data_IF_470871619683
#
_entry.id   IF_470871619683
#
_cell.length_a   1.000
_cell.length_b   1.000
_cell.length_c   1.000
_cell.angle_alpha   90.00
_cell.angle_beta   90.00
_cell.angle_gamma   90.00
#
_symmetry.space_group_name_H-M   'P 1'
#
loop_
_entity.id
_entity.type
_entity.pdbx_description
1 polymer ?
#
# COMPACT_ATOMS: atom_id res chain seq x y z
N UNK A 1 -98.31 41.15 -55.70
CA UNK A 1 -97.46 40.63 -57.26
C UNK A 1 -96.56 39.78 -56.50
N UNK A 2 -96.09 38.68 -56.30
CA UNK A 2 -95.14 38.02 -55.82
C UNK A 2 -94.06 38.36 -54.78
N UNK A 3 -93.55 37.75 -53.40
CA UNK A 3 -93.80 36.13 -53.41
C UNK A 3 -93.05 36.03 -51.94
N UNK A 4 -93.62 35.81 -50.88
CA UNK A 4 -92.95 34.29 -49.91
C UNK A 4 -91.85 33.97 -49.93
N UNK A 5 -91.10 33.46 -49.13
CA UNK A 5 -91.22 32.78 -47.85
C UNK A 5 -90.26 33.38 -46.60
N UNK A 6 -91.07 32.77 -45.80
CA UNK A 6 -91.43 31.17 -44.46
C UNK A 6 -90.12 31.29 -43.95
N UNK A 7 -89.66 31.78 -42.23
CA UNK A 7 -89.93 31.09 -41.25
C UNK A 7 -89.08 29.79 -40.84
N UNK A 8 -88.31 29.89 -40.09
CA UNK A 8 -88.38 28.70 -39.01
C UNK A 8 -86.75 28.75 -38.29
N UNK A 9 -86.84 29.60 -37.11
CA UNK A 9 -86.89 29.20 -35.63
C UNK A 9 -85.56 28.60 -35.31
N UNK A 10 -85.33 28.43 -33.85
CA UNK A 10 -86.13 29.32 -32.76
C UNK A 10 -84.41 29.82 -31.82
N UNK A 11 -84.67 31.05 -31.39
CA UNK A 11 -85.00 31.48 -29.77
C UNK A 11 -83.83 30.64 -28.82
N UNK A 12 -83.55 31.65 -27.82
CA UNK A 12 -83.40 33.04 -27.64
C UNK A 12 -82.29 33.17 -25.92
N UNK A 13 -82.33 34.22 -25.22
CA UNK A 13 -82.78 34.94 -24.87
C UNK A 13 -81.48 36.32 -24.56
N UNK A 14 -81.68 37.06 -24.71
CA UNK A 14 -82.02 38.72 -23.87
C UNK A 14 -80.66 38.49 -22.49
N UNK A 15 -79.78 39.34 -22.39
CA UNK A 15 -80.49 40.61 -22.15
C UNK A 15 -79.61 41.53 -21.09
N UNK A 16 -79.73 43.21 -21.92
CA UNK A 16 -79.54 44.35 -21.57
C UNK A 16 -77.55 44.85 -21.64
N UNK A 17 -77.42 46.40 -22.06
CA UNK A 17 -76.57 47.20 -22.43
C UNK A 17 -77.00 47.57 -20.92
N UNK A 18 -75.53 47.98 -20.50
CA UNK A 18 -74.91 49.52 -19.70
C UNK A 18 -74.15 49.94 -20.29
N UNK A 19 -73.28 51.09 -20.40
CA UNK A 19 -72.31 51.77 -20.47
C UNK A 19 -71.11 52.20 -19.80
N UNK A 20 -69.78 51.98 -19.98
CA UNK A 20 -68.85 52.83 -20.00
C UNK A 20 -67.77 52.85 -19.97
N UNK A 21 -67.05 54.12 -20.30
CA UNK A 21 -65.54 54.61 -21.24
C UNK A 21 -64.75 53.67 -20.76
N UNK A 22 -63.67 53.27 -21.40
CA UNK A 22 -62.32 53.57 -21.30
C UNK A 22 -61.31 53.33 -19.93
N UNK A 23 -60.43 51.65 -20.37
CA UNK A 23 -59.34 51.04 -20.63
C UNK A 23 -58.88 50.08 -21.02
N UNK A 24 -58.46 49.85 -22.19
CA UNK A 24 -57.50 48.32 -22.43
C UNK A 24 -56.76 48.41 -21.50
N UNK A 25 -56.72 47.99 -20.74
CA UNK A 25 -55.26 47.42 -19.56
C UNK A 25 -55.34 45.79 -20.00
N UNK A 26 -54.35 45.56 -21.36
CA UNK A 26 -53.74 44.94 -21.81
C UNK A 26 -52.85 44.30 -20.94
N UNK A 27 -52.94 43.84 -19.88
CA UNK A 27 -51.78 43.34 -19.27
C UNK A 27 -51.22 42.49 -20.08
N UNK A 28 -50.39 42.22 -20.94
CA UNK A 28 -49.68 40.98 -22.03
C UNK A 28 -48.84 40.47 -20.10
N UNK A 29 -49.15 39.73 -19.64
CA UNK A 29 -48.69 38.36 -19.51
C UNK A 29 -47.67 38.04 -20.50
N UNK A 30 -46.78 37.95 -20.59
CA UNK A 30 -45.90 37.00 -21.24
C UNK A 30 -46.05 35.69 -20.55
N UNK A 31 -45.99 34.58 -21.53
CA UNK A 31 -46.53 33.63 -20.43
C UNK A 31 -45.54 33.44 -19.82
N UNK A 32 -45.45 33.20 -18.66
CA UNK A 32 -44.39 33.34 -17.58
C UNK A 32 -44.20 31.81 -17.48
N UNK A 33 -42.89 31.21 -17.77
CA UNK A 33 -42.61 29.83 -17.81
C UNK A 33 -42.11 29.09 -16.52
N UNK A 34 -42.45 28.55 -16.25
CA UNK A 34 -42.59 27.77 -14.20
C UNK A 34 -41.53 26.74 -14.90
N UNK A 35 -41.49 26.15 -15.80
CA UNK A 35 -40.75 25.03 -15.92
C UNK A 35 -39.13 25.09 -16.07
N UNK A 36 -38.50 24.25 -14.92
CA UNK A 36 -37.40 24.16 -15.18
C UNK A 36 -36.58 23.14 -15.98
N UNK A 37 -35.87 23.85 -16.80
CA UNK A 37 -35.11 23.18 -17.39
C UNK A 37 -34.64 21.33 -17.29
N UNK A 38 -34.39 20.69 -17.96
CA UNK A 38 -34.30 18.89 -17.72
C UNK A 38 -33.02 18.88 -18.27
N UNK A 39 -32.06 18.43 -17.59
CA UNK A 39 -30.36 18.33 -17.58
C UNK A 39 -29.88 16.84 -17.47
N UNK A 40 -29.38 16.30 -18.28
CA UNK A 40 -29.42 15.01 -18.78
C UNK A 40 -27.60 14.51 -18.96
N UNK A 41 -26.33 13.75 -18.41
CA UNK A 41 -25.76 13.68 -18.68
C UNK A 41 -25.23 12.64 -19.75
N UNK A 42 -25.04 13.12 -21.00
CA UNK A 42 -24.60 12.17 -22.06
C UNK A 42 -23.26 11.08 -21.87
N UNK A 43 -22.54 11.77 -20.94
CA UNK A 43 -21.31 11.39 -20.20
C UNK A 43 -21.35 9.73 -19.65
N UNK A 44 -20.83 8.82 -19.68
CA UNK A 44 -20.46 8.09 -18.55
C UNK A 44 -18.97 7.61 -18.77
N UNK A 45 -18.32 8.32 -17.81
CA UNK A 45 -17.00 8.33 -17.67
C UNK A 45 -16.23 6.68 -16.76
N UNK A 46 -14.91 6.62 -17.72
CA UNK A 46 -14.53 5.23 -17.44
C UNK A 46 -14.82 5.03 -15.69
N UNK A 47 -14.15 3.77 -15.38
CA UNK A 47 -14.10 3.29 -14.15
C UNK A 47 -12.73 3.91 -13.63
N UNK A 48 -11.73 4.20 -13.96
CA UNK A 48 -10.97 5.29 -13.46
C UNK A 48 -10.44 6.39 -14.80
N UNK A 49 -10.42 7.45 -14.30
CA UNK A 49 -10.16 8.86 -15.23
C UNK A 49 -8.83 9.66 -14.64
N UNK A 50 -7.97 10.05 -15.72
CA UNK A 50 -7.30 10.54 -15.50
C UNK A 50 -6.74 11.90 -17.03
N UNK A 51 -5.61 12.80 -16.38
CA UNK A 51 -5.81 13.93 -17.21
C UNK A 51 -7.08 15.01 -17.87
N UNK A 52 -7.43 14.86 -19.08
CA UNK A 52 -8.42 15.95 -19.28
C UNK A 52 -10.22 15.30 -19.74
N UNK A 53 -10.77 15.04 -19.11
CA UNK A 53 -12.30 14.64 -18.91
C UNK A 53 -13.04 14.86 -19.95
N UNK A 54 -13.82 14.75 -21.14
CA UNK A 54 -14.80 15.62 -21.24
C UNK A 54 -16.32 14.97 -21.02
N UNK A 55 -17.09 15.86 -20.49
CA UNK A 55 -18.13 15.63 -20.40
C UNK A 55 -19.23 16.58 -20.92
N UNK A 56 -20.60 15.75 -21.63
CA UNK A 56 -21.52 16.02 -22.27
C UNK A 56 -22.50 15.91 -21.64
N UNK A 57 -22.99 17.29 -21.61
CA UNK A 57 -24.70 17.35 -21.01
C UNK A 57 -25.97 17.95 -22.39
N UNK A 58 -26.82 17.50 -22.10
CA UNK A 58 -28.28 17.71 -22.90
C UNK A 58 -28.87 18.06 -22.04
N UNK A 59 -29.24 19.47 -22.41
CA UNK A 59 -30.22 20.26 -21.81
C UNK A 59 -31.54 20.50 -22.71
N UNK A 60 -32.68 20.02 -22.15
CA UNK A 60 -33.93 20.99 -23.11
C UNK A 60 -34.53 21.48 -22.34
N UNK A 61 -35.24 22.50 -22.73
CA UNK A 61 -36.43 23.10 -22.25
C UNK A 61 -37.20 24.12 -23.08
N UNK A 62 -38.45 24.73 -22.77
CA UNK A 62 -39.63 25.16 -23.54
C UNK A 62 -39.23 26.51 -23.82
N UNK A 63 -38.50 27.12 -22.85
CA UNK A 63 -38.00 28.25 -23.25
C UNK A 63 -36.63 28.34 -23.51
N UNK A 64 -35.55 29.50 -23.92
CA UNK A 64 -34.58 29.64 -23.83
C UNK A 64 -33.52 29.56 -23.00
N UNK A 65 -32.47 28.22 -22.40
CA UNK A 65 -31.46 28.16 -21.61
C UNK A 65 -30.34 29.42 -21.64
N UNK A 66 -30.66 30.14 -20.58
CA UNK A 66 -29.30 30.88 -20.48
C UNK A 66 -27.70 30.25 -20.31
N UNK A 67 -27.89 29.72 -19.19
CA UNK A 67 -26.48 28.72 -19.36
C UNK A 67 -26.75 27.42 -18.35
N UNK A 68 -25.45 26.87 -18.13
CA UNK A 68 -25.29 25.27 -17.60
C UNK A 68 -24.26 25.57 -17.08
N UNK A 69 -23.75 25.24 -15.83
CA UNK A 69 -22.98 25.18 -15.20
C UNK A 69 -22.58 24.11 -14.15
N UNK A 70 -21.09 23.50 -14.46
CA UNK A 70 -20.62 22.57 -13.84
C UNK A 70 -20.31 22.76 -12.43
N UNK A 71 -20.91 21.70 -11.58
CA UNK A 71 -20.25 21.73 -9.93
C UNK A 71 -19.47 20.70 -10.21
N UNK A 72 -18.18 20.79 -9.59
CA UNK A 72 -16.89 19.13 -8.97
C UNK A 72 -17.37 19.77 -7.41
N UNK A 73 -17.36 18.73 -6.85
CA UNK A 73 -17.34 18.44 -5.07
C UNK A 73 -17.87 19.61 -4.74
N UNK A 74 -19.11 19.91 -5.22
CA UNK A 74 -20.10 21.40 -4.55
C UNK A 74 -20.06 22.24 -5.38
N UNK A 75 -18.48 22.88 -5.77
CA UNK A 75 -17.96 23.80 -5.78
C UNK A 75 -18.35 24.05 -7.61
N UNK A 76 -18.26 25.13 -7.73
CA UNK A 76 -18.66 25.79 -9.30
C UNK A 76 -17.22 25.64 -9.96
N UNK A 77 -17.57 24.99 -11.29
CA UNK A 77 -15.87 24.89 -11.86
C UNK A 77 -16.26 25.85 -13.17
N UNK A 78 -17.17 25.79 -13.86
CA UNK A 78 -17.35 26.31 -15.54
C UNK A 78 -18.47 26.68 -15.52
N UNK A 79 -18.78 27.10 -16.65
CA UNK A 79 -20.10 27.79 -17.26
C UNK A 79 -20.13 28.37 -18.12
N UNK A 80 -20.99 27.62 -19.22
CA UNK A 80 -20.83 27.44 -20.50
C UNK A 80 -22.18 28.24 -20.72
N UNK A 81 -22.85 29.35 -22.00
CA UNK A 81 -24.53 29.68 -22.39
C UNK A 81 -24.82 29.37 -23.81
N UNK A 82 -24.10 28.46 -24.62
CA UNK A 82 -24.62 28.09 -25.55
C UNK A 82 -24.37 26.65 -25.75
N UNK A 83 -25.19 25.52 -26.61
CA UNK A 83 -24.68 24.17 -26.98
C UNK A 83 -23.74 24.41 -28.10
N UNK A 84 -23.19 23.07 -28.20
CA UNK A 84 -23.39 21.72 -27.31
C UNK A 84 -22.56 22.06 -26.33
N UNK A 85 -23.26 21.73 -24.93
CA UNK A 85 -22.82 21.56 -23.55
C UNK A 85 -21.94 20.58 -23.33
N UNK A 86 -20.41 21.41 -23.38
CA UNK A 86 -19.24 20.26 -23.08
C UNK A 86 -18.45 20.99 -22.23
N UNK A 87 -18.07 19.98 -20.86
CA UNK A 87 -17.36 20.49 -19.91
C UNK A 87 -15.67 19.77 -20.45
N UNK A 88 -14.83 20.44 -20.24
CA UNK A 88 -13.20 20.11 -19.73
C UNK A 88 -12.82 19.88 -19.11
N UNK A 89 -12.38 18.49 -17.64
CA UNK A 89 -12.17 18.37 -16.16
C UNK A 89 -10.49 18.37 -16.10
N UNK A 90 -10.17 19.26 -16.07
CA UNK A 90 -8.69 18.78 -15.95
C UNK A 90 -8.39 17.75 -14.86
N UNK A 91 -7.92 16.98 -14.61
CA UNK A 91 -8.19 16.19 -13.42
C UNK A 91 -6.54 16.01 -12.97
N UNK A 92 -5.68 16.32 -13.22
CA UNK A 92 -3.72 16.42 -12.87
C UNK A 92 -3.97 17.41 -11.50
N UNK A 93 -5.12 18.31 -11.03
CA UNK A 93 -4.85 19.03 -9.60
C UNK A 93 -5.36 18.31 -8.77
N UNK A 94 -6.78 17.02 -9.12
CA UNK A 94 -7.67 16.57 -8.22
C UNK A 94 -7.08 15.80 -7.41
N UNK A 95 -7.59 15.71 -5.98
CA UNK A 95 -7.09 14.58 -5.34
C UNK A 95 -7.41 12.79 -5.89
N UNK A 96 -6.45 11.80 -5.96
CA UNK A 96 -6.93 10.62 -6.27
C UNK A 96 -8.70 10.55 -5.47
N UNK A 97 -9.13 9.48 -6.07
CA UNK A 97 -10.90 9.31 -5.66
C UNK A 97 -11.94 9.38 -6.03
N UNK A 98 -12.88 9.26 -5.68
CA UNK A 98 -14.37 9.61 -6.21
C UNK A 98 -14.86 11.21 -6.10
N UNK A 99 -14.87 11.94 -7.04
CA UNK A 99 -15.82 12.96 -7.25
C UNK A 99 -16.89 13.08 -7.89
N UNK A 100 -17.78 13.78 -7.24
CA UNK A 100 -18.99 14.35 -7.91
C UNK A 100 -19.07 15.53 -8.56
N UNK A 101 -19.99 15.09 -10.05
CA UNK A 101 -20.19 16.13 -10.94
C UNK A 101 -21.57 16.13 -10.65
N UNK A 102 -22.29 17.42 -10.68
CA UNK A 102 -23.56 17.90 -10.86
C UNK A 102 -23.49 19.42 -12.26
N UNK A 103 -24.94 19.33 -13.44
CA UNK A 103 -24.83 20.19 -13.69
C UNK A 103 -26.02 20.92 -13.18
N UNK A 104 -25.78 22.33 -13.49
CA UNK A 104 -27.19 22.94 -13.23
C UNK A 104 -27.68 23.96 -14.71
N UNK A 105 -28.99 23.91 -14.60
CA UNK A 105 -29.23 24.91 -16.06
C UNK A 105 -30.36 25.84 -15.66
N UNK A 106 -30.09 27.10 -16.37
CA UNK A 106 -31.21 28.20 -16.04
C UNK A 106 -31.82 28.45 -17.16
N UNK A 107 -33.11 28.95 -17.45
CA UNK A 107 -33.73 29.58 -18.33
C UNK A 107 -33.88 30.66 -18.18
N UNK A 108 -34.28 31.74 -19.29
CA UNK A 108 -34.87 32.92 -19.39
C UNK A 108 -35.45 33.45 -18.06
N UNK A 109 -36.32 32.99 -17.58
CA UNK A 109 -37.37 32.61 -16.58
C UNK A 109 -36.86 32.53 -14.93
N UNK A 110 -35.72 32.14 -15.14
CA UNK A 110 -34.96 31.87 -13.70
C UNK A 110 -34.98 30.51 -13.40
N UNK A 111 -35.72 29.68 -13.89
CA UNK A 111 -36.33 28.36 -13.62
C UNK A 111 -34.89 27.39 -13.29
N UNK A 112 -34.52 26.67 -12.51
CA UNK A 112 -33.51 26.18 -12.23
C UNK A 112 -33.72 24.62 -12.62
N UNK A 113 -32.62 23.87 -13.62
CA UNK A 113 -32.79 22.47 -13.41
C UNK A 113 -31.84 21.81 -12.69
N UNK A 114 -31.66 20.93 -12.62
CA UNK A 114 -30.26 19.88 -11.63
C UNK A 114 -30.44 18.29 -12.32
N UNK A 115 -28.85 18.19 -12.75
CA UNK A 115 -28.75 16.62 -13.08
C UNK A 115 -28.97 16.04 -12.18
N UNK A 116 -29.18 14.17 -13.09
CA UNK A 116 -28.39 13.46 -11.76
C UNK A 116 -27.21 13.75 -11.31
N UNK A 117 -26.91 12.79 -10.22
CA UNK A 117 -25.18 12.88 -9.50
C UNK A 117 -24.61 12.36 -10.54
N UNK A 118 -23.42 12.40 -11.16
CA UNK A 118 -22.73 11.75 -11.58
C UNK A 118 -21.54 11.54 -11.36
N UNK A 119 -20.81 10.44 -10.69
CA UNK A 119 -19.30 10.08 -9.83
C UNK A 119 -18.06 10.00 -10.98
N UNK A 120 -17.58 10.41 -10.89
CA UNK A 120 -16.00 9.93 -11.64
C UNK A 120 -15.10 9.60 -10.50
N UNK A 121 -14.12 8.47 -10.67
CA UNK A 121 -13.47 8.26 -9.45
C UNK A 121 -11.96 8.49 -9.99
N UNK A 122 -11.19 9.78 -10.01
CA UNK A 122 -10.20 9.86 -10.63
C UNK A 122 -8.78 9.39 -10.15
N UNK A 123 -8.26 9.05 -10.78
CA UNK A 123 -7.10 8.17 -10.65
C UNK A 123 -5.31 8.67 -11.15
N UNK A 124 -4.79 9.58 -10.61
CA UNK A 124 -3.58 10.35 -11.12
C UNK A 124 -2.34 9.85 -10.80
N UNK A 125 -2.31 9.33 -9.31
CA UNK A 125 -1.21 8.36 -9.51
C UNK A 125 -0.95 7.13 -10.47
N UNK A 126 -0.29 7.08 -10.89
CA UNK A 126 -0.10 5.49 -11.78
C UNK A 126 0.46 4.95 -10.40
N UNK A 127 0.09 3.37 -11.11
CA UNK A 127 0.41 2.41 -9.75
C UNK A 127 2.07 2.25 -10.16
N UNK A 128 2.74 2.82 -9.41
CA UNK A 128 4.20 2.50 -9.55
C UNK A 128 4.37 1.36 -9.28
N UNK A 129 4.98 0.44 -10.14
CA UNK A 129 5.61 -0.95 -10.14
C UNK A 129 6.90 -0.74 -8.87
N UNK A 130 7.20 -1.54 -8.42
CA UNK A 130 8.03 -1.56 -7.28
C UNK A 130 9.15 -0.34 -7.77
N UNK A 131 9.33 0.18 -6.59
CA UNK A 131 10.25 1.20 -6.62
C UNK A 131 11.73 0.63 -6.05
N UNK A 132 12.92 1.58 -6.46
CA UNK A 132 14.15 1.70 -5.79
C UNK A 132 14.32 2.32 -5.24
N UNK A 133 14.81 2.24 -3.82
CA UNK A 133 14.55 3.48 -2.77
C UNK A 133 16.23 3.42 -2.56
N UNK A 134 16.81 4.27 -2.41
CA UNK A 134 18.47 4.34 -1.67
C UNK A 134 18.78 5.17 -1.15
N UNK A 135 19.23 4.73 0.22
CA UNK A 135 19.49 5.42 1.23
C UNK A 135 20.97 5.46 1.90
N UNK A 136 21.37 6.27 1.89
CA UNK A 136 21.11 7.80 1.99
C UNK A 136 20.37 8.98 1.00
N UNK A 137 20.93 8.08 -0.04
CA UNK A 137 20.37 9.19 -1.57
C UNK A 137 19.09 9.95 -1.54
N UNK A 138 17.98 8.69 -1.41
CA UNK A 138 16.79 9.22 -1.60
C UNK A 138 16.19 9.87 -0.12
N UNK A 139 16.58 9.36 0.41
CA UNK A 139 16.25 9.58 2.32
C UNK A 139 17.12 9.67 2.74
N UNK A 140 17.53 10.34 3.84
CA UNK A 140 18.78 10.15 5.08
C UNK A 140 18.78 8.82 6.14
N UNK A 141 17.34 9.01 6.35
CA UNK A 141 17.36 7.78 7.35
C UNK A 141 16.56 6.12 6.59
N UNK A 142 16.29 5.31 7.09
CA UNK A 142 15.86 3.96 6.44
C UNK A 142 14.32 4.07 7.01
N UNK A 143 14.01 4.57 8.26
CA UNK A 143 12.85 4.29 8.56
C UNK A 143 12.01 5.63 7.53
N UNK A 144 12.48 6.97 6.78
CA UNK A 144 11.63 7.58 6.06
C UNK A 144 11.83 6.94 4.55
N UNK A 145 12.57 6.77 4.45
CA UNK A 145 12.59 5.58 3.62
C UNK A 145 11.76 4.07 3.08
N UNK A 146 11.00 3.67 4.53
CA UNK A 146 10.37 2.48 4.79
C UNK A 146 9.04 3.60 4.74
N UNK A 147 8.68 4.87 5.11
CA UNK A 147 7.81 5.45 5.47
C UNK A 147 6.68 5.75 3.99
N UNK A 148 8.27 6.08 3.01
CA UNK A 148 7.72 6.78 1.73
C UNK A 148 7.20 5.40 0.96
N UNK A 149 8.10 4.08 1.24
CA UNK A 149 7.79 3.29 0.05
C UNK A 149 6.22 2.14 0.46
N UNK A 150 6.28 1.66 -0.41
CA UNK A 150 4.93 0.52 -0.37
C UNK A 150 5.18 -1.11 -1.02
N UNK A 151 4.36 -1.56 -0.80
CA UNK A 151 4.64 -3.33 -0.63
C UNK A 151 5.17 -3.14 -2.18
N UNK A 152 6.33 -4.54 -1.92
CA UNK A 152 7.30 -4.89 -2.97
C UNK A 152 8.41 -3.69 -3.23
N UNK A 153 8.58 -2.84 -3.02
CA UNK A 153 9.01 -2.13 -2.93
C UNK A 153 10.83 -2.25 -2.63
N UNK A 154 12.00 -1.88 -3.38
CA UNK A 154 13.26 -2.01 -2.66
C UNK A 154 14.04 -0.82 -2.29
N UNK A 155 14.00 -1.49 -1.03
CA UNK A 155 15.34 -0.10 0.19
C UNK A 155 16.58 -0.51 -0.09
N UNK A 156 16.95 -0.11 -0.67
CA UNK A 156 18.79 -0.29 -1.05
C UNK A 156 19.56 0.87 -0.08
N UNK A 157 20.30 0.05 0.88
CA UNK A 157 20.62 1.02 1.82
C UNK A 157 22.89 0.84 1.29
N UNK A 158 23.25 1.93 1.40
CA UNK A 158 24.63 2.43 1.17
C UNK A 158 25.52 1.45 2.37
N UNK A 159 26.62 1.18 2.01
CA UNK A 159 27.35 0.73 3.38
C UNK A 159 27.37 1.81 4.76
N UNK A 160 27.40 1.84 5.93
CA UNK A 160 27.41 3.07 6.58
C UNK A 160 27.31 2.36 7.83
N UNK A 161 27.00 3.00 9.08
CA UNK A 161 26.12 2.35 10.49
C UNK A 161 25.16 3.40 10.84
N UNK A 162 23.85 2.90 10.80
CA UNK A 162 22.73 3.67 10.86
C UNK A 162 21.95 3.70 12.17
N UNK A 163 22.06 4.31 12.57
CA UNK A 163 21.05 4.56 14.25
C UNK A 163 19.51 4.66 14.68
N UNK A 164 18.98 3.66 14.22
CA UNK A 164 17.67 3.59 14.27
C UNK A 164 17.04 2.46 14.72
N UNK A 165 15.90 2.65 15.32
CA UNK A 165 14.70 2.01 15.43
C UNK A 165 13.50 1.58 14.21
N UNK A 166 13.35 0.25 13.71
CA UNK A 166 12.83 0.62 12.25
C UNK A 166 11.20 -0.13 12.71
N UNK A 167 10.37 0.27 11.91
CA UNK A 167 9.29 -0.40 12.34
C UNK A 167 8.49 -0.48 10.68
N UNK A 168 8.44 -1.70 10.35
CA UNK A 168 7.79 -1.70 8.81
C UNK A 168 6.20 -1.67 8.57
N UNK A 169 5.57 -1.47 9.97
CA UNK A 169 3.89 -0.94 9.49
C UNK A 169 3.17 -2.35 8.43
N UNK A 170 3.90 -3.61 8.77
CA UNK A 170 3.13 -4.19 7.83
C UNK A 170 3.48 -4.25 6.18
N UNK A 171 4.64 -3.63 6.12
CA UNK A 171 4.72 -3.09 4.20
C UNK A 171 5.69 -4.94 4.30
N UNK A 172 5.33 -5.24 2.78
CA UNK A 172 6.12 -6.60 2.15
C UNK A 172 7.09 -5.51 1.60
N UNK A 173 8.33 -4.87 2.30
CA UNK A 173 9.24 -4.47 1.57
C UNK A 173 10.32 -4.87 1.54
N UNK A 174 11.40 -5.25 0.30
CA UNK A 174 12.68 -5.77 0.36
C UNK A 174 13.78 -4.25 0.84
N UNK A 175 14.13 -4.77 2.28
CA UNK A 175 15.52 -4.23 2.53
C UNK A 175 16.14 -4.21 2.48
N UNK A 176 17.82 -4.02 1.54
CA UNK A 176 18.94 -5.13 1.41
C UNK A 176 20.50 -4.05 1.53
N UNK A 177 21.24 -4.47 2.35
CA UNK A 177 22.51 -3.79 1.75
C UNK A 177 22.86 -3.70 1.02
N UNK A 178 23.52 -2.65 0.01
CA UNK A 178 24.42 -2.69 -1.23
C UNK A 178 25.91 -3.68 -1.13
N UNK A 179 26.40 -3.39 0.06
CA UNK A 179 27.66 -4.32 0.64
C UNK A 179 27.76 -5.14 1.04
N UNK A 180 26.28 -5.85 1.85
CA UNK A 180 26.85 -6.99 2.86
C UNK A 180 27.05 -6.54 4.26
N UNK A 181 26.43 -7.17 5.14
CA UNK A 181 26.61 -7.29 6.89
C UNK A 181 27.64 -6.88 7.03
N UNK A 182 28.95 -6.91 6.42
CA UNK A 182 30.50 -6.55 6.99
C UNK A 182 30.64 -5.05 6.85
N UNK A 183 29.87 -4.24 6.43
CA UNK A 183 29.93 -3.09 6.16
C UNK A 183 28.69 -2.06 6.37
N UNK A 184 27.73 -2.65 6.44
CA UNK A 184 26.47 -1.96 6.58
C UNK A 184 25.95 -2.44 8.00
N UNK A 185 25.68 -1.26 8.58
CA UNK A 185 25.57 -1.62 10.11
C UNK A 185 24.05 -0.76 10.57
N UNK A 186 23.20 -1.71 11.42
CA UNK A 186 22.08 -0.67 11.84
C UNK A 186 21.78 -1.39 13.11
N UNK A 187 22.19 -0.07 14.12
CA UNK A 187 21.98 -0.17 15.47
C UNK A 187 20.69 0.12 16.24
N UNK A 188 20.35 -0.51 16.64
CA UNK A 188 19.20 -0.05 17.42
C UNK A 188 18.93 0.87 18.83
N UNK A 189 19.83 1.70 18.98
CA UNK A 189 20.29 2.62 19.83
C UNK A 189 19.38 2.07 21.23
N UNK A 190 20.26 1.77 21.80
CA UNK A 190 19.42 1.12 23.11
C UNK A 190 17.82 0.64 22.85
N UNK A 191 17.18 0.61 22.07
CA UNK A 191 15.52 0.50 22.29
C UNK A 191 15.33 -0.80 22.69
N UNK A 192 14.19 -1.18 22.41
CA UNK A 192 13.66 -2.23 22.78
C UNK A 192 13.59 -3.41 21.28
N UNK A 193 13.69 -2.81 20.24
CA UNK A 193 13.88 -3.56 18.79
C UNK A 193 14.72 -2.85 17.95
N UNK A 194 15.72 -3.39 17.24
CA UNK A 194 16.16 -2.99 15.71
C UNK A 194 15.42 -3.16 14.74
N UNK A 195 14.32 -3.94 14.62
CA UNK A 195 13.43 -4.12 13.46
C UNK A 195 11.71 -4.51 14.38
N UNK A 196 10.90 -4.09 14.53
CA UNK A 196 9.47 -3.94 14.48
C UNK A 196 8.79 -4.58 13.25
N UNK A 197 8.05 -5.69 13.37
CA UNK A 197 7.15 -6.45 12.24
C UNK A 197 6.11 -6.80 12.92
N UNK A 198 5.28 -5.78 12.30
CA UNK A 198 3.71 -5.83 12.28
C UNK A 198 2.76 -6.86 11.25
N UNK A 199 1.90 -7.20 11.70
CA UNK A 199 1.05 -8.24 11.09
C UNK A 199 0.67 -7.88 9.07
N UNK A 200 0.49 -8.90 8.10
CA UNK A 200 0.82 -8.37 6.62
C UNK A 200 0.14 -9.82 6.50
N UNK A 201 -0.08 -9.88 5.31
CA UNK A 201 -0.56 -10.77 3.95
C UNK A 201 0.82 -10.58 2.86
N UNK A 202 1.57 -9.67 2.95
CA UNK A 202 2.96 -9.69 2.16
C UNK A 202 3.72 -9.78 2.67
N UNK A 203 4.55 -10.97 2.05
CA UNK A 203 6.01 -11.49 2.91
C UNK A 203 7.19 -9.97 2.50
N UNK A 204 7.70 -9.32 3.40
CA UNK A 204 8.85 -8.66 3.24
C UNK A 204 10.17 -9.42 3.31
N UNK A 205 11.32 -8.85 2.87
CA UNK A 205 12.38 -9.06 2.83
C UNK A 205 13.52 -8.32 3.56
N UNK A 206 14.82 -8.82 4.85
CA UNK A 206 15.90 -8.11 5.07
C UNK A 206 17.16 -8.88 5.08
N UNK A 207 18.03 -8.21 4.23
CA UNK A 207 19.05 -8.64 4.10
C UNK A 207 20.66 -7.88 3.93
N UNK A 208 21.46 -8.78 4.13
CA UNK A 208 22.83 -8.35 4.20
C UNK A 208 23.05 -7.16 5.27
N UNK A 209 22.41 -7.24 6.73
CA UNK A 209 22.75 -6.01 7.32
C UNK A 209 23.64 -6.89 8.65
N UNK A 210 24.20 -6.09 9.07
CA UNK A 210 24.51 -6.48 10.59
C UNK A 210 23.68 -5.23 11.62
N UNK A 211 22.87 -6.36 12.84
CA UNK A 211 22.40 -5.76 13.66
C UNK A 211 22.45 -5.43 15.04
N UNK A 212 22.50 -4.59 15.62
CA UNK A 212 23.04 -4.68 17.58
C UNK A 212 22.01 -3.62 18.04
N UNK A 213 22.99 -3.44 19.20
CA UNK A 213 22.55 -2.48 20.00
C UNK A 213 20.81 -2.33 20.41
N UNK A 214 20.08 -3.01 20.36
CA UNK A 214 19.12 -3.16 21.31
C UNK A 214 18.83 -4.39 21.99
N UNK A 215 17.48 -4.36 23.03
CA UNK A 215 17.31 -5.42 23.72
C UNK A 215 16.86 -6.63 23.03
N UNK A 216 16.11 -6.62 21.75
CA UNK A 216 15.66 -7.72 20.90
C UNK A 216 15.97 -6.92 19.48
N UNK A 217 16.79 -7.60 18.90
CA UNK A 217 17.15 -7.30 17.47
C UNK A 217 15.53 -7.52 16.27
N UNK A 218 14.92 -8.51 16.28
CA UNK A 218 14.03 -8.52 15.65
C UNK A 218 12.65 -8.78 16.37
N UNK A 219 11.69 -7.72 16.11
CA UNK A 219 10.21 -8.37 17.56
C UNK A 219 8.88 -8.53 16.15
N UNK A 220 8.00 -9.40 16.60
CA UNK A 220 7.19 -9.30 15.79
C UNK A 220 6.28 -9.18 16.70
N UNK A 221 4.81 -8.24 15.60
CA UNK A 221 3.52 -8.10 16.76
C UNK A 221 2.95 -9.34 15.68
N UNK A 222 2.17 -9.79 16.63
CA UNK A 222 0.74 -10.39 16.23
C UNK A 222 0.70 -11.27 14.82
N UNK A 223 1.70 -11.87 14.32
CA UNK A 223 1.17 -12.53 12.59
C UNK A 223 2.04 -11.93 11.76
N UNK A 224 3.19 -11.00 11.96
CA UNK A 224 4.55 -10.49 10.80
C UNK A 224 4.81 -11.42 10.32
N UNK A 225 5.15 -11.52 8.95
CA UNK A 225 6.03 -12.27 8.07
C UNK A 225 7.10 -11.32 7.60
N UNK A 226 8.46 -11.37 7.62
CA UNK A 226 9.43 -10.85 7.47
C UNK A 226 10.99 -12.04 7.25
N UNK A 227 11.13 -12.35 5.85
CA UNK A 227 12.16 -13.08 5.77
C UNK A 227 13.43 -12.34 6.33
N UNK A 228 14.80 -13.00 6.61
CA UNK A 228 15.92 -12.52 6.73
C UNK A 228 16.98 -13.21 6.04
N UNK A 229 17.39 -13.29 5.41
CA UNK A 229 19.32 -13.35 4.36
C UNK A 229 20.25 -12.70 4.75
N UNK A 230 21.76 -13.50 5.03
CA UNK A 230 22.60 -13.27 5.09
C UNK A 230 23.46 -11.79 5.91
N UNK A 231 22.25 -12.16 7.30
CA UNK A 231 22.35 -11.10 7.90
C UNK A 231 23.09 -11.56 9.06
N UNK A 232 24.04 -10.71 10.21
CA UNK A 232 24.25 -11.08 11.65
C UNK A 232 23.90 -10.07 12.61
N UNK A 233 23.31 -11.25 13.39
CA UNK A 233 22.56 -10.84 14.79
C UNK A 233 23.58 -10.82 16.13
N UNK A 234 24.01 -9.56 16.23
CA UNK A 234 24.83 -9.54 17.49
C UNK A 234 24.06 -9.45 18.60
N UNK A 235 23.55 -10.04 19.45
CA UNK A 235 22.60 -9.54 20.85
C UNK A 235 23.80 -9.64 21.70
N UNK A 236 23.93 -9.05 22.90
CA UNK A 236 24.71 -9.05 24.01
C UNK A 236 23.73 -8.75 25.02
N UNK A 237 22.43 -8.73 25.01
CA UNK A 237 21.27 -8.97 25.76
C UNK A 237 20.39 -9.86 26.20
N UNK A 238 18.93 -10.43 25.41
CA UNK A 238 17.99 -10.90 25.58
C UNK A 238 17.74 -12.13 24.70
N UNK A 239 17.48 -11.53 23.33
CA UNK A 239 17.07 -12.21 22.32
C UNK A 239 17.32 -11.60 21.04
N UNK A 240 18.24 -12.21 20.01
CA UNK A 240 18.59 -11.51 18.86
C UNK A 240 16.86 -11.59 17.89
N UNK A 241 15.80 -12.92 17.74
CA UNK A 241 14.57 -12.88 17.34
C UNK A 241 13.71 -13.29 18.48
N UNK A 242 12.87 -12.82 19.12
CA UNK A 242 11.44 -13.11 19.40
C UNK A 242 10.29 -13.59 18.29
N UNK A 243 10.02 -14.79 18.20
CA UNK A 243 9.00 -14.72 17.54
C UNK A 243 7.49 -15.13 18.31
N UNK A 244 6.35 -14.52 18.38
CA UNK A 244 5.22 -14.33 18.94
C UNK A 244 4.07 -15.51 18.07
N UNK A 245 2.66 -14.75 18.51
CA UNK A 245 1.78 -15.68 18.29
C UNK A 245 1.89 -15.51 16.50
N UNK A 246 1.55 -16.77 15.78
CA UNK A 246 1.75 -16.67 13.85
C UNK A 246 2.52 -16.11 13.25
N UNK A 247 3.85 -15.80 14.14
CA UNK A 247 4.87 -14.78 12.69
C UNK A 247 5.81 -16.01 12.11
N UNK A 248 6.00 -15.18 10.91
CA UNK A 248 6.63 -16.37 9.88
C UNK A 248 7.80 -15.50 8.97
N UNK A 249 8.47 -16.13 8.35
CA UNK A 249 9.27 -15.97 7.36
C UNK A 249 10.44 -17.01 6.80
N UNK A 250 11.32 -17.00 6.39
CA UNK A 250 12.54 -17.55 6.03
C UNK A 250 13.70 -17.29 6.53
N UNK A 251 14.81 -17.86 7.55
CA UNK A 251 15.55 -17.62 8.67
C UNK A 251 16.88 -18.43 7.79
N UNK A 252 17.20 -18.16 6.41
CA UNK A 252 18.55 -18.24 6.13
C UNK A 252 19.88 -17.78 6.05
N UNK A 253 21.02 -18.82 5.89
CA UNK A 253 22.26 -17.93 5.67
C UNK A 253 22.51 -16.84 6.72
N UNK A 254 21.92 -16.44 7.82
CA UNK A 254 22.23 -15.44 9.02
C UNK A 254 23.26 -15.95 9.90
N UNK A 255 24.16 -15.49 10.84
CA UNK A 255 25.10 -15.27 11.62
C UNK A 255 24.34 -14.86 12.94
N UNK A 256 24.19 -15.90 14.09
CA UNK A 256 23.93 -15.20 15.16
C UNK A 256 24.57 -15.43 15.99
N UNK A 257 24.99 -14.61 16.89
CA UNK A 257 26.09 -14.89 18.11
C UNK A 257 25.03 -13.83 19.18
N UNK A 258 25.63 -14.46 20.36
CA UNK A 258 25.50 -14.08 21.65
C UNK A 258 23.53 -14.00 21.97
N UNK A 259 23.57 -13.56 23.21
CA UNK A 259 22.36 -13.25 24.20
C UNK A 259 22.39 -14.36 25.10
N UNK A 260 21.08 -13.97 25.74
CA UNK A 260 20.61 -15.39 26.39
C UNK A 260 20.31 -16.74 25.41
N UNK A 261 19.32 -15.99 24.66
CA UNK A 261 18.80 -17.36 23.55
C UNK A 261 18.92 -16.59 22.22
N UNK A 262 19.72 -17.09 21.22
CA UNK A 262 19.63 -16.23 20.03
C UNK A 262 18.24 -16.20 19.34
N UNK A 263 17.22 -17.41 19.59
CA UNK A 263 16.03 -17.03 19.01
C UNK A 263 14.86 -17.63 19.54
N UNK A 264 14.04 -17.05 20.19
CA UNK A 264 12.93 -17.73 21.08
C UNK A 264 11.19 -17.93 20.12
N UNK A 265 10.96 -19.14 19.97
CA UNK A 265 10.24 -19.13 18.99
C UNK A 265 8.77 -19.87 19.83
N UNK A 266 7.96 -18.82 19.78
CA UNK A 266 6.13 -19.42 20.13
C UNK A 266 5.58 -19.71 19.40
N UNK A 267 5.56 -19.46 17.66
CA UNK A 267 4.41 -19.81 16.64
C UNK A 267 5.13 -19.92 15.81
N UNK A 268 5.92 -20.36 14.64
CA UNK A 268 6.73 -19.71 13.48
C UNK A 268 6.49 -20.77 12.28
N UNK A 269 5.64 -19.94 10.89
CA UNK A 269 5.32 -20.32 9.97
C UNK A 269 6.43 -20.18 8.97
N UNK A 270 7.25 -21.19 8.73
CA UNK A 270 8.38 -20.71 7.92
C UNK A 270 9.53 -22.17 8.23
N UNK A 271 10.57 -21.63 7.58
CA UNK A 271 11.55 -22.39 7.90
C UNK A 271 13.05 -21.76 8.53
N UNK A 272 14.22 -22.49 9.10
CA UNK A 272 15.16 -22.24 9.62
C UNK A 272 16.55 -23.48 9.48
N UNK A 273 17.45 -22.77 8.05
CA UNK A 273 18.44 -22.88 7.45
C UNK A 273 19.34 -22.56 6.82
N UNK A 274 20.76 -23.30 6.87
CA UNK A 274 22.05 -22.37 7.00
C UNK A 274 22.56 -21.85 8.18
N UNK A 275 22.07 -21.71 8.87
CA UNK A 275 22.33 -19.94 9.96
C UNK A 275 23.72 -20.77 11.20
N UNK A 276 24.65 -20.32 11.31
CA UNK A 276 25.82 -20.37 12.12
C UNK A 276 24.86 -19.60 13.17
N UNK A 277 25.29 -20.29 14.52
CA UNK A 277 24.28 -19.82 15.69
C UNK A 277 25.59 -20.39 17.07
N UNK A 278 26.07 -18.78 17.45
CA UNK A 278 27.30 -19.17 18.39
C UNK A 278 27.48 -18.68 19.43
N UNK A 279 27.98 -18.69 20.66
CA UNK A 279 28.00 -17.92 21.86
C UNK A 279 26.97 -17.80 22.31
N UNK A 280 25.49 -18.24 22.77
CA UNK A 280 24.46 -18.06 23.76
C UNK A 280 24.77 -18.46 24.94
N UNK A 281 24.08 -17.52 25.86
CA UNK A 281 24.84 -17.57 27.42
C UNK A 281 23.73 -18.76 28.03
N UNK A 282 22.33 -19.20 27.43
CA UNK A 282 21.54 -20.09 27.71
C UNK A 282 21.25 -21.20 26.26
N UNK A 283 20.40 -20.88 25.95
CA UNK A 283 20.04 -21.88 24.45
C UNK A 283 20.17 -21.25 23.12
N UNK A 284 20.64 -21.65 22.08
CA UNK A 284 20.75 -20.86 20.96
C UNK A 284 19.66 -21.00 20.04
N UNK A 285 18.57 -22.19 20.21
CA UNK A 285 16.84 -22.07 20.00
C UNK A 285 16.03 -22.50 21.00
N UNK A 286 14.81 -21.81 21.18
CA UNK A 286 14.24 -22.38 22.35
C UNK A 286 12.84 -22.42 21.71
N UNK A 287 11.73 -23.53 22.03
CA UNK A 287 10.62 -23.28 21.96
C UNK A 287 9.65 -22.67 23.05
N UNK A 288 9.43 -21.82 23.08
CA UNK A 288 8.47 -21.02 24.30
C UNK A 288 7.01 -21.32 23.97
N UNK A 289 7.07 -22.22 22.54
CA UNK A 289 5.13 -22.43 22.42
C UNK A 289 4.71 -23.23 23.46
N UNK A 290 3.17 -23.28 23.77
CA UNK A 290 2.49 -23.71 24.22
C UNK A 290 1.53 -24.71 23.70
N UNK A 291 2.09 -25.01 22.24
CA UNK A 291 1.62 -25.80 21.16
C UNK A 291 2.72 -26.26 20.20
N UNK A 292 2.37 -26.96 19.13
CA UNK A 292 3.10 -27.94 18.17
C UNK A 292 3.70 -26.41 17.29
N UNK A 293 4.98 -26.36 17.06
CA UNK A 293 5.64 -25.61 16.49
C UNK A 293 5.76 -26.00 14.86
N UNK A 294 4.92 -25.60 13.66
CA UNK A 294 5.35 -25.63 12.31
C UNK A 294 6.29 -25.45 11.79
N UNK A 295 7.18 -25.06 12.78
CA UNK A 295 8.62 -24.55 11.78
C UNK A 295 9.32 -26.00 11.34
N UNK A 296 10.26 -25.80 10.24
CA UNK A 296 10.86 -26.60 9.38
C UNK A 296 12.21 -26.12 9.70
N UNK A 297 13.09 -27.01 10.20
CA UNK A 297 14.12 -26.51 10.55
C UNK A 297 15.64 -27.47 10.40
N UNK A 298 16.61 -27.25 9.90
CA UNK A 298 18.06 -29.04 10.01
C UNK A 298 19.02 -27.30 8.97
N UNK A 299 19.86 -28.15 8.74
CA UNK A 299 21.48 -27.80 8.36
C UNK A 299 21.73 -26.72 8.92
N UNK A 300 21.93 -26.15 9.66
CA UNK A 300 22.63 -24.90 11.15
C UNK A 300 23.69 -25.43 11.76
N UNK A 301 24.18 -24.77 11.61
CA UNK A 301 25.78 -24.83 12.88
C UNK A 301 25.58 -24.35 13.97
N UNK A 302 25.77 -24.76 15.24
CA UNK A 302 26.24 -24.86 16.45
C UNK A 302 27.10 -24.52 17.02
N UNK A 303 27.69 -23.52 17.77
CA UNK A 303 28.96 -23.69 18.61
C UNK A 303 28.85 -22.96 19.95
N UNK A 304 29.64 -23.24 20.68
CA UNK A 304 30.22 -22.71 21.86
C UNK A 304 28.93 -22.31 22.26
N UNK A 305 27.40 -22.76 22.60
CA UNK A 305 25.91 -22.49 23.50
C UNK A 305 26.17 -23.17 24.68
N UNK A 306 25.80 -22.76 25.61
CA UNK A 306 25.13 -23.16 26.47
C UNK A 306 23.86 -24.78 26.59
N UNK A 307 23.27 -24.68 25.74
CA UNK A 307 22.58 -25.49 25.07
C UNK A 307 22.36 -25.36 23.47
N UNK A 308 22.48 -26.09 22.41
CA UNK A 308 21.76 -25.76 21.27
C UNK A 308 20.38 -25.74 20.52
N UNK A 309 19.76 -26.53 21.91
CA UNK A 309 18.25 -26.50 21.50
C UNK A 309 17.40 -26.30 23.59
N UNK A 310 16.53 -26.01 23.41
CA UNK A 310 15.67 -26.07 24.23
C UNK A 310 14.11 -26.40 23.94
N UNK A 311 13.72 -27.27 24.48
CA UNK A 311 12.45 -28.16 23.90
C UNK A 311 12.24 -27.93 22.07
N UNK A 312 13.55 -28.55 21.93
CA UNK A 312 13.55 -28.73 20.45
C UNK A 312 14.21 -30.52 20.55
N UNK A 313 14.04 -30.92 19.34
CA UNK A 313 15.15 -31.81 19.13
C UNK A 313 15.85 -31.26 18.30
N UNK A 314 17.29 -32.09 17.49
CA UNK A 314 18.40 -31.74 16.83
C UNK A 314 17.72 -31.91 15.68
N UNK A 315 17.62 -30.78 14.60
CA UNK A 315 17.75 -31.00 12.78
C UNK A 315 17.94 -31.51 12.67
N UNK A 316 17.57 -32.12 11.23
CA UNK A 316 18.58 -32.79 9.67
C UNK A 316 19.36 -31.84 9.27
N UNK A 317 20.78 -32.85 9.65
CA UNK A 317 21.88 -32.09 9.32
C UNK A 317 22.56 -30.95 9.62
N UNK A 318 21.77 -30.46 11.43
CA UNK A 318 22.39 -29.97 12.02
C UNK A 318 23.95 -30.04 12.74
N UNK A 319 25.22 -29.29 12.68
CA UNK A 319 26.54 -29.30 12.99
C UNK A 319 26.67 -28.73 14.03
N UNK A 320 27.46 -29.59 15.20
CA UNK A 320 27.70 -29.00 16.15
C UNK A 320 29.27 -28.87 17.14
N UNK A 321 29.95 -28.19 15.92
CA UNK A 321 31.17 -27.72 15.31
C UNK A 321 32.10 -26.30 15.39
N UNK A 322 33.25 -26.10 15.90
CA UNK A 322 33.47 -24.78 15.66
C UNK A 322 33.45 -24.23 13.95
N UNK A 323 32.76 -23.10 13.93
CA UNK A 323 32.00 -23.12 12.38
C UNK A 323 33.88 -22.50 11.74
N UNK A 324 35.01 -22.29 12.17
CA UNK A 324 36.37 -21.57 12.14
C UNK A 324 35.95 -20.05 11.12
N UNK A 325 35.22 -19.38 11.78
CA UNK A 325 34.41 -18.21 10.86
C UNK A 325 35.05 -17.08 11.66
N UNK A 326 35.88 -16.52 10.73
CA UNK A 326 36.75 -15.24 10.78
C UNK A 326 35.43 -14.18 10.77
N UNK A 327 35.41 -13.43 12.24
CA UNK A 327 34.15 -12.65 12.22
C UNK A 327 34.82 -11.34 11.93
N UNK A 328 35.97 -11.10 11.28
CA UNK A 328 36.03 -9.44 10.76
C UNK A 328 35.99 -9.10 9.57
N UNK A 329 35.88 -10.85 8.98
CA UNK A 329 35.30 -10.87 7.35
C UNK A 329 34.54 -11.31 7.15
N UNK A 330 33.67 -11.92 8.01
CA UNK A 330 32.49 -12.91 8.00
C UNK A 330 32.39 -14.22 7.44
N UNK A 331 34.30 -14.33 6.77
CA UNK A 331 34.50 -15.63 5.87
C UNK A 331 34.49 -17.02 6.78
N UNK A 332 34.15 -18.05 6.07
CA UNK A 332 34.60 -19.37 6.77
C UNK A 332 36.10 -19.56 6.38
N UNK A 333 37.22 -20.07 7.16
CA UNK A 333 38.20 -20.68 7.26
C UNK A 333 38.34 -22.01 6.79
N UNK A 334 39.54 -22.32 6.26
CA UNK A 334 40.49 -23.39 5.57
C UNK A 334 39.54 -24.72 6.48
N UNK A 335 39.25 -25.76 5.88
CA UNK A 335 38.58 -26.60 6.46
C UNK A 335 37.36 -27.03 7.49
N UNK A 336 36.47 -25.85 7.56
CA UNK A 336 35.48 -25.31 8.16
C UNK A 336 34.36 -26.20 7.67
N UNK A 337 33.70 -26.85 8.87
CA UNK A 337 32.71 -27.73 8.65
C UNK A 337 30.99 -27.35 7.88
N UNK A 338 31.32 -25.98 7.97
CA UNK A 338 29.90 -24.99 7.08
C UNK A 338 30.21 -25.14 5.37
N UNK A 339 31.64 -25.78 5.10
CA UNK A 339 31.58 -25.49 3.62
C UNK A 339 30.69 -26.48 3.18
N UNK A 340 29.62 -26.52 1.98
CA UNK A 340 29.11 -27.08 1.22
C UNK A 340 28.25 -28.39 1.80
N UNK A 341 28.46 -27.71 2.70
CA UNK A 341 27.26 -28.27 4.38
C UNK A 341 25.59 -28.04 4.49
N UNK A 342 24.96 -26.80 3.77
CA UNK A 342 23.71 -26.35 4.02
C UNK A 342 22.65 -27.16 3.59
N UNK A 343 21.48 -26.77 3.29
CA UNK A 343 20.11 -27.72 3.00
C UNK A 343 20.62 -28.32 1.17
N UNK A 344 20.74 -29.34 1.37
CA UNK A 344 20.98 -29.45 0.21
C UNK A 344 20.31 -29.29 -1.47
N UNK A 345 18.93 -28.61 -0.87
CA UNK A 345 18.24 -27.83 -2.51
C UNK A 345 18.53 -26.16 -2.63
N UNK A 346 19.34 -25.75 -1.28
CA UNK A 346 19.77 -24.38 -1.51
C UNK A 346 20.90 -24.18 -1.99
N UNK A 347 21.39 -23.47 -2.85
CA UNK A 347 22.45 -23.47 -4.24
C UNK A 347 23.24 -22.18 -3.44
N UNK A 348 24.68 -22.06 -3.50
CA UNK A 348 25.29 -20.37 -4.05
C UNK A 348 25.21 -20.36 -5.37
N UNK A 349 25.80 -18.98 -5.11
CA UNK A 349 26.22 -18.51 -6.87
C UNK A 349 26.86 -19.32 -8.06
N UNK A 350 27.37 -20.40 -7.39
CA UNK A 350 28.37 -20.72 -8.01
C UNK A 350 27.58 -22.36 -8.48
N UNK A 351 26.36 -22.60 -8.00
CA UNK A 351 25.48 -23.85 -8.13
C UNK A 351 26.12 -24.69 -7.25
N UNK A 352 27.12 -24.92 -6.58
CA UNK A 352 27.42 -25.84 -5.46
C UNK A 352 26.50 -26.27 -4.62
N UNK A 353 26.23 -27.06 -3.46
CA UNK A 353 25.52 -27.27 -2.44
C UNK A 353 25.94 -25.63 -1.45
N UNK A 354 24.69 -25.00 -1.19
CA UNK A 354 24.94 -23.66 0.08
C UNK A 354 25.81 -23.74 1.20
N UNK A 355 26.96 -23.38 1.43
CA UNK A 355 27.40 -22.87 2.59
C UNK A 355 26.74 -22.59 3.06
N UNK A 356 26.97 -22.87 4.98
CA UNK A 356 26.24 -22.31 5.99
C UNK A 356 26.89 -21.48 6.44
N UNK A 357 26.23 -20.49 6.69
CA UNK A 357 26.32 -18.98 7.10
C UNK A 357 26.15 -17.88 6.37
N UNK A 358 27.10 -16.61 6.51
CA UNK A 358 26.40 -15.48 5.71
C UNK A 358 26.96 -15.27 4.41
N UNK A 359 27.78 -15.97 4.13
CA UNK A 359 28.01 -15.84 2.33
C UNK A 359 27.75 -16.84 2.01
N UNK A 360 26.70 -17.76 2.37
CA UNK A 360 26.20 -19.12 1.83
C UNK A 360 24.87 -19.07 0.96
N UNK A 361 24.34 -19.69 0.24
CA UNK A 361 23.04 -19.42 -0.52
C UNK A 361 22.67 -18.63 -1.54
N UNK A 362 21.61 -18.14 -2.29
CA UNK A 362 21.46 -17.36 -3.68
C UNK A 362 21.46 -15.96 -3.72
N UNK A 363 21.75 -15.54 -1.94
CA UNK A 363 21.79 -14.41 -1.96
C UNK A 363 23.51 -14.22 -1.37
N UNK A 364 24.17 -14.61 -1.24
CA UNK A 364 25.31 -14.50 -0.95
C UNK A 364 26.00 -13.28 -1.67
N UNK A 365 26.75 -12.26 -0.87
CA UNK A 365 27.56 -11.19 -1.05
C UNK A 365 29.01 -11.26 -2.29
N UNK A 366 30.00 -10.86 -2.73
CA UNK A 366 31.08 -10.93 -3.23
C UNK A 366 32.15 -10.43 -2.70
#
# INVERSE_FOLDING_TARGET
MKRRYSIVSAAAALLFFLFACTEENTYITSPEDWQPPVVEWLSVPDAEVRGTVGLDVDVTDSSAVVRVRLYLDGREDQTLTTPPYRFEIVTDSLLDGVHVCEARAWDEHGNLGISPILRMNVVNSVAQGPQLIWVPDDFERIQDAINAATHHDTIRVRQGTYYEALNTFGKGVWIESQSGPMTTRINGIASNSVFTISPSDVVGTVRGFWLEGAERLVRYELGGQMNFYNNVFLDDTASALLYTTYSGGHIRNNLFSGGDYMIQIGYHWGDFFNNIMQDARNAALWNAAIATNPLVYGYNLFWNNGYNYDEFDPGEGDISADPLLDLVNGRLGEGSPCVNAGKPDILDLDSTRSDIGLFGGPWAYR
#
